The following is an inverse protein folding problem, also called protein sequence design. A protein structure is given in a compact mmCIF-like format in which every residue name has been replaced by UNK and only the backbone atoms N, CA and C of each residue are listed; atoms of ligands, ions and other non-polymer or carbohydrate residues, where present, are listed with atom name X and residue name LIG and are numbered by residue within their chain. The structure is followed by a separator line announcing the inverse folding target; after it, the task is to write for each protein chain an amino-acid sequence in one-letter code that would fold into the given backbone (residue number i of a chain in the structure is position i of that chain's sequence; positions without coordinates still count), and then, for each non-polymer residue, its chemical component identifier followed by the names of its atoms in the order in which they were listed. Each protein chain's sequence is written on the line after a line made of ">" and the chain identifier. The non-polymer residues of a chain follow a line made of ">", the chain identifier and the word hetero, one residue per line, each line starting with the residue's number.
data_IF_020219312752
#
_entry.id   IF_020219312752
#
_cell.length_a   1.000
_cell.length_b   1.000
_cell.length_c   1.000
_cell.angle_alpha   90.00
_cell.angle_beta   90.00
_cell.angle_gamma   90.00
#
_symmetry.space_group_name_H-M   'P 1'
#
loop_
_entity.id
_entity.type
_entity.pdbx_description
1 polymer ?
#
# COMPACT_ATOMS: atom_id res chain seq x y z
N UNK A 1 24.46 -6.48 -6.71
CA UNK A 1 23.35 -6.79 -6.07
C UNK A 1 22.91 -5.77 -4.35
N UNK A 2 22.46 -4.37 -4.42
CA UNK A 2 21.84 -3.47 -3.73
C UNK A 2 20.42 -3.62 -3.72
N UNK A 3 19.81 -3.56 -2.42
CA UNK A 3 18.41 -4.24 -2.30
C UNK A 3 17.86 -2.44 -2.66
N UNK A 4 17.63 -2.15 -3.68
CA UNK A 4 16.40 -1.00 -4.28
C UNK A 4 14.93 -1.36 -3.18
N UNK A 5 14.79 -0.75 -2.33
CA UNK A 5 14.13 -1.13 -1.37
C UNK A 5 12.42 -0.56 -1.55
N UNK A 6 11.82 -1.10 -2.26
CA UNK A 6 10.06 -0.95 -2.45
C UNK A 6 9.82 -1.49 -1.43
N UNK A 7 9.17 -1.00 -0.43
CA UNK A 7 8.76 -1.41 0.79
C UNK A 7 7.28 -2.43 0.66
N UNK A 8 7.24 -3.53 0.49
CA UNK A 8 6.41 -4.31 0.20
C UNK A 8 5.45 -4.47 1.61
N UNK A 9 4.88 -4.13 2.35
CA UNK A 9 5.02 -4.22 4.04
C UNK A 9 3.61 -5.53 4.05
N UNK A 10 4.25 -6.66 3.87
CA UNK A 10 3.40 -8.07 3.49
C UNK A 10 2.84 -8.30 5.62
N UNK A 11 2.06 -8.22 5.70
CA UNK A 11 1.46 -7.90 7.65
C UNK A 11 0.82 -9.67 7.23
N UNK A 12 1.91 -10.73 7.62
CA UNK A 12 1.10 -12.21 7.28
C UNK A 12 -0.16 -12.12 9.07
N UNK A 13 -1.17 -12.01 8.56
CA UNK A 13 -1.96 -12.38 10.18
C UNK A 13 -2.31 -13.96 9.67
N UNK A 14 -1.60 -14.31 11.17
CA UNK A 14 -1.87 -15.90 11.89
C UNK A 14 -2.65 -15.89 12.46
N UNK A 15 -3.89 -16.56 11.63
CA UNK A 15 -5.46 -17.29 12.15
C UNK A 15 -4.72 -18.29 13.19
N UNK A 16 -5.29 -18.00 14.62
CA UNK A 16 -5.15 -19.12 15.74
C UNK A 16 -6.22 -20.28 15.10
N UNK A 17 -5.94 -21.63 14.59
CA UNK A 17 -7.33 -22.20 14.98
C UNK A 17 -7.55 -22.70 16.54
N UNK A 18 -8.63 -22.65 17.19
CA UNK A 18 -9.11 -23.16 18.44
C UNK A 18 -9.87 -24.17 18.59
N UNK A 19 -9.91 -25.39 18.21
CA UNK A 19 -10.53 -26.87 18.37
C UNK A 19 -10.97 -26.74 19.98
N UNK A 20 -11.75 -26.68 20.08
CA UNK A 20 -13.01 -27.11 21.38
C UNK A 20 -13.81 -28.12 21.18
N UNK A 21 -13.62 -29.73 22.05
CA UNK A 21 -13.89 -30.58 22.16
C UNK A 21 -13.96 -31.00 23.65
N UNK A 22 -15.11 -31.71 24.08
CA UNK A 22 -15.46 -31.56 25.53
C UNK A 22 -16.89 -32.16 26.00
N UNK A 23 -16.77 -33.16 26.37
CA UNK A 23 -18.39 -33.58 26.34
C UNK A 23 -19.10 -34.33 27.71
N UNK A 24 -20.35 -33.98 28.29
CA UNK A 24 -21.70 -34.49 28.99
C UNK A 24 -21.51 -34.79 30.39
N UNK A 25 -22.28 -35.27 30.91
CA UNK A 25 -22.32 -35.98 32.30
C UNK A 25 -23.57 -34.56 33.37
N UNK A 26 -24.29 -34.74 34.47
CA UNK A 26 -25.58 -36.20 34.30
C UNK A 26 -26.70 -35.90 34.68
N UNK A 27 -27.64 -36.63 34.84
CA UNK A 27 -28.79 -36.55 34.11
C UNK A 27 -29.80 -36.22 36.05
N UNK A 28 -30.83 -35.69 36.27
CA UNK A 28 -32.17 -35.75 37.04
C UNK A 28 -33.06 -34.81 36.44
N UNK A 29 -34.39 -34.61 36.26
CA UNK A 29 -35.67 -35.51 36.81
C UNK A 29 -36.83 -35.57 35.86
N UNK A 30 -37.78 -35.33 36.56
CA UNK A 30 -39.32 -35.39 36.05
C UNK A 30 -40.34 -34.88 37.28
N UNK A 31 -41.70 -34.89 37.29
CA UNK A 31 -42.67 -35.28 36.16
C UNK A 31 -43.23 -33.28 35.73
N UNK A 32 -44.06 -33.52 34.69
CA UNK A 32 -44.98 -32.47 34.14
C UNK A 32 -45.95 -31.82 34.79
N UNK A 33 -46.63 -30.62 34.10
CA UNK A 33 -47.60 -30.46 33.15
C UNK A 33 -47.80 -28.76 32.63
N UNK A 34 -48.41 -28.86 31.64
CA UNK A 34 -48.65 -27.62 31.08
C UNK A 34 -48.92 -27.53 29.44
N UNK A 35 -49.60 -27.96 28.81
CA UNK A 35 -49.28 -27.73 27.19
C UNK A 35 -49.80 -26.27 26.63
N UNK A 36 -49.01 -25.54 26.07
CA UNK A 36 -49.72 -24.34 25.10
C UNK A 36 -48.67 -24.25 24.28
N UNK A 37 -48.81 -24.51 22.98
CA UNK A 37 -48.23 -24.25 21.65
C UNK A 37 -48.14 -22.65 21.16
N UNK A 38 -46.82 -22.22 21.05
CA UNK A 38 -46.93 -21.47 20.24
C UNK A 38 -45.32 -21.81 19.17
N UNK A 39 -45.60 -21.75 17.75
CA UNK A 39 -44.72 -22.29 16.94
C UNK A 39 -43.17 -22.17 17.18
N UNK A 40 -42.63 -23.16 16.86
CA UNK A 40 -41.18 -23.38 17.30
C UNK A 40 -40.65 -22.57 15.32
N UNK A 41 -40.36 -21.51 15.30
CA UNK A 41 -39.26 -20.83 14.24
C UNK A 41 -37.78 -21.70 14.17
N UNK A 42 -37.91 -22.81 13.78
CA UNK A 42 -36.68 -23.84 13.79
C UNK A 42 -35.67 -22.52 13.19
N UNK A 43 -34.76 -22.91 14.11
CA UNK A 43 -33.24 -22.27 13.51
C UNK A 43 -32.71 -22.40 12.24
N UNK A 44 -33.45 -21.76 10.78
CA UNK A 44 -32.49 -22.19 9.27
C UNK A 44 -30.59 -22.20 9.71
N UNK A 45 -30.76 -23.27 9.36
CA UNK A 45 -29.14 -23.56 9.18
C UNK A 45 -29.14 -22.52 8.39
N UNK A 46 -27.65 -21.79 8.54
CA UNK A 46 -26.96 -20.61 7.80
C UNK A 46 -26.03 -21.42 6.58
N UNK A 47 -27.60 -21.60 5.50
CA UNK A 47 -26.60 -21.74 4.07
C UNK A 47 -25.73 -20.51 3.83
N UNK A 48 -24.49 -20.16 3.24
CA UNK A 48 -24.11 -19.45 2.60
C UNK A 48 -24.92 -19.07 1.47
N UNK A 49 -24.42 -17.13 1.29
CA UNK A 49 -25.07 -16.40 0.89
C UNK A 49 -24.28 -16.21 -0.97
N UNK A 50 -24.79 -15.71 -1.76
CA UNK A 50 -24.11 -15.64 -2.90
C UNK A 50 -22.63 -14.81 -2.69
N UNK A 51 -23.06 -13.90 -1.81
CA UNK A 51 -21.83 -12.65 -1.34
C UNK A 51 -20.47 -13.76 -0.72
N UNK A 52 -21.32 -14.86 0.26
CA UNK A 52 -19.92 -15.16 0.72
C UNK A 52 -19.68 -16.32 -0.03
N UNK A 53 -20.19 -16.88 -1.03
CA UNK A 53 -19.56 -17.76 -1.99
C UNK A 53 -18.77 -17.60 -2.85
N UNK A 54 -19.03 -16.56 -3.61
CA UNK A 54 -17.78 -15.72 -4.21
C UNK A 54 -16.74 -15.03 -3.37
N UNK A 55 -16.89 -14.74 -2.36
CA UNK A 55 -15.81 -14.74 -1.63
C UNK A 55 -14.83 -15.45 -1.29
N UNK A 56 -15.51 -16.69 -1.26
CA UNK A 56 -14.69 -18.25 -0.67
C UNK A 56 -14.02 -18.61 -2.28
N UNK A 57 -14.80 -18.53 -3.26
CA UNK A 57 -14.53 -19.12 -4.48
C UNK A 57 -13.45 -18.24 -5.01
N UNK A 58 -13.05 -16.69 -4.74
CA UNK A 58 -11.87 -15.81 -4.94
C UNK A 58 -11.08 -16.12 -4.12
N UNK A 59 -11.14 -16.48 -2.52
CA UNK A 59 -9.98 -17.06 -1.93
C UNK A 59 -9.45 -18.63 -2.66
N UNK A 60 -10.24 -19.54 -2.25
CA UNK A 60 -9.66 -20.87 -3.20
C UNK A 60 -9.04 -20.60 -4.09
N UNK A 61 -9.38 -19.55 -5.72
CA UNK A 61 -8.15 -19.27 -6.61
C UNK A 61 -7.10 -18.67 -5.78
N UNK A 62 -6.89 -17.76 -5.28
CA UNK A 62 -6.36 -17.08 -4.99
C UNK A 62 -5.27 -18.15 -3.84
N UNK A 63 -5.18 -19.20 -3.28
CA UNK A 63 -4.31 -20.01 -2.48
C UNK A 63 -4.11 -20.86 -3.58
N UNK A 64 -4.87 -21.06 -4.92
CA UNK A 64 -3.96 -21.70 -5.78
C UNK A 64 -3.14 -21.46 -6.82
N UNK A 65 -3.86 -19.83 -7.40
CA UNK A 65 -3.27 -19.82 -8.66
C UNK A 65 -1.73 -19.25 -8.60
N UNK A 66 -0.92 -19.85 -9.53
CA UNK A 66 0.58 -19.25 -9.87
C UNK A 66 0.76 -18.02 -10.75
N UNK A 67 -0.54 -17.60 -11.06
CA UNK A 67 -0.33 -16.11 -12.14
C UNK A 67 -1.57 -15.36 -11.54
N UNK A 68 -1.66 -13.94 -11.65
CA UNK A 68 -2.63 -12.87 -11.31
C UNK A 68 -3.95 -13.20 -12.43
N UNK A 69 -3.53 -13.56 -13.44
CA UNK A 69 -4.75 -13.70 -14.56
C UNK A 69 -5.65 -14.31 -14.20
N UNK A 70 -5.76 -15.71 -12.99
CA UNK A 70 -6.36 -16.36 -13.03
C UNK A 70 -7.99 -15.79 -11.30
N UNK A 71 -6.94 -15.08 -10.94
CA UNK A 71 -7.85 -13.89 -10.43
C UNK A 71 -8.68 -12.67 -10.81
N UNK A 72 -7.89 -12.30 -11.95
CA UNK A 72 -8.31 -11.24 -12.68
C UNK A 72 -9.76 -11.73 -13.50
N UNK A 73 -9.67 -12.85 -14.09
CA UNK A 73 -10.47 -13.95 -15.36
C UNK A 73 -11.58 -14.05 -14.52
N UNK A 74 -11.50 -14.18 -12.73
CA UNK A 74 -12.83 -14.39 -12.03
C UNK A 74 -13.48 -12.96 -11.60
N UNK A 75 -12.65 -12.18 -11.42
CA UNK A 75 -13.03 -10.80 -10.99
C UNK A 75 -13.65 -9.97 -12.03
N UNK A 76 -13.27 -9.99 -13.18
CA UNK A 76 -13.77 -9.24 -14.46
C UNK A 76 -15.35 -10.04 -14.64
N UNK A 77 -15.38 -11.57 -14.48
CA UNK A 77 -16.91 -12.23 -14.45
C UNK A 77 -17.71 -11.56 -13.20
N UNK A 78 -17.81 -11.46 -12.22
CA UNK A 78 -18.30 -11.74 -10.98
C UNK A 78 -18.28 -10.03 -10.89
N UNK A 79 -17.40 -9.04 -10.47
CA UNK A 79 -17.51 -7.78 -9.83
C UNK A 79 -18.59 -7.33 -9.82
N UNK A 80 -19.12 -7.02 -10.98
CA UNK A 80 -20.46 -6.86 -11.99
C UNK A 80 -21.89 -6.96 -11.57
N UNK A 81 -21.86 -8.36 -10.70
CA UNK A 81 -23.09 -8.88 -10.02
C UNK A 81 -22.95 -9.03 -8.73
N UNK A 82 -22.29 -8.23 -8.07
CA UNK A 82 -22.23 -8.54 -6.47
C UNK A 82 -22.65 -6.88 -5.95
N UNK A 83 -22.81 -7.02 -5.05
CA UNK A 83 -22.47 -5.46 -3.99
C UNK A 83 -21.16 -5.13 -3.85
N UNK A 84 -21.19 -4.02 -3.76
CA UNK A 84 -20.06 -3.17 -3.19
C UNK A 84 -18.87 -3.41 -2.34
N UNK A 85 -19.56 -3.31 -1.27
CA UNK A 85 -18.69 -4.14 -0.54
C UNK A 85 -18.55 -5.59 -0.73
N UNK A 86 -18.93 -6.62 -1.39
CA UNK A 86 -18.45 -7.62 -1.87
C UNK A 86 -17.36 -7.46 -2.78
N UNK A 87 -17.61 -5.97 -3.84
CA UNK A 87 -16.49 -6.09 -4.62
C UNK A 87 -15.23 -5.48 -4.63
N UNK A 88 -15.61 -4.49 -3.35
CA UNK A 88 -14.23 -4.50 -2.43
C UNK A 88 -13.55 -5.81 -1.60
N UNK A 89 -14.04 -6.38 -1.08
CA UNK A 89 -13.51 -8.03 -0.89
C UNK A 89 -12.78 -8.87 -2.11
N UNK A 90 -13.21 -8.89 -2.84
CA UNK A 90 -13.45 -9.23 -4.32
C UNK A 90 -11.27 -8.84 -4.90
N UNK A 91 -11.89 -7.44 -4.29
CA UNK A 91 -10.59 -6.62 -4.85
C UNK A 91 -9.44 -6.39 -4.04
N UNK A 92 -9.44 -6.41 -2.62
CA UNK A 92 -8.61 -6.56 -1.56
C UNK A 92 -7.84 -8.14 -1.72
N UNK A 93 -8.79 -9.34 -2.15
CA UNK A 93 -7.65 -10.62 -2.19
C UNK A 93 -7.20 -10.86 -3.23
N UNK A 94 -7.43 -9.78 -4.65
CA UNK A 94 -6.49 -9.25 -5.40
C UNK A 94 -5.37 -8.74 -5.09
N UNK A 95 -5.44 -7.74 -4.55
CA UNK A 95 -4.44 -7.16 -3.89
C UNK A 95 -3.54 -7.52 -2.95
N UNK A 96 -4.13 -8.15 -1.89
CA UNK A 96 -3.39 -8.77 -1.32
C UNK A 96 -2.32 -10.03 -1.49
N UNK A 97 -3.06 -10.70 -2.96
CA UNK A 97 -2.34 -11.75 -3.94
C UNK A 97 -0.85 -10.69 -4.52
N UNK A 98 -1.19 -9.91 -5.27
CA UNK A 98 -0.18 -8.80 -5.57
C UNK A 98 1.13 -9.18 -4.57
N UNK A 99 0.20 -8.34 -3.45
CA UNK A 99 1.15 -8.37 -1.80
C UNK A 99 2.27 -9.27 -1.93
N UNK A 100 2.02 -10.75 -2.00
CA UNK A 100 2.40 -11.58 -1.80
C UNK A 100 3.24 -12.00 -2.57
N UNK A 101 2.90 -11.90 -3.84
CA UNK A 101 3.42 -12.85 -5.09
C UNK A 101 4.56 -11.99 -6.12
N UNK A 102 3.99 -10.83 -6.01
CA UNK A 102 4.93 -9.99 -7.27
C UNK A 102 6.53 -9.94 -6.64
N UNK A 103 6.87 -10.24 -5.73
CA UNK A 103 8.51 -10.70 -5.43
C UNK A 103 9.09 -11.53 -6.23
N UNK A 104 8.64 -13.06 -5.95
CA UNK A 104 8.93 -14.39 -6.54
C UNK A 104 8.21 -14.18 -8.24
N UNK A 105 7.36 -13.14 -8.33
CA UNK A 105 6.87 -13.67 -10.20
C UNK A 105 8.51 -12.67 -10.56
N UNK A 106 9.04 -11.45 -9.83
CA UNK A 106 10.23 -10.70 -10.08
C UNK A 106 11.01 -11.36 -10.43
N UNK A 107 11.44 -12.69 -9.25
CA UNK A 107 12.31 -13.31 -8.81
C UNK A 107 12.78 -14.54 -10.14
N UNK A 108 11.53 -14.79 -10.43
CA UNK A 108 11.71 -15.94 -11.44
C UNK A 108 11.42 -14.96 -12.63
N UNK A 109 10.78 -13.81 -13.06
CA UNK A 109 11.52 -13.17 -14.39
C UNK A 109 13.19 -12.55 -14.49
N UNK A 110 13.99 -12.24 -13.61
CA UNK A 110 15.11 -11.96 -13.76
C UNK A 110 15.71 -13.16 -14.16
N UNK A 111 15.40 -14.40 -14.01
CA UNK A 111 16.09 -15.58 -14.11
C UNK A 111 15.13 -15.88 -15.91
N UNK A 112 13.98 -15.46 -15.95
CA UNK A 112 14.00 -15.30 -17.70
C UNK A 112 14.52 -14.49 -18.63
N UNK A 113 15.28 -13.36 -18.00
CA UNK A 113 15.74 -12.22 -18.44
C UNK A 113 17.37 -12.59 -18.86
N UNK A 114 17.92 -13.26 -18.01
CA UNK A 114 19.04 -13.20 -18.31
C UNK A 114 19.51 -14.94 -19.24
N UNK A 115 18.55 -15.47 -19.91
CA UNK A 115 18.56 -16.41 -21.11
C UNK A 115 17.97 -15.68 -22.23
N UNK A 116 18.84 -16.30 -23.03
CA UNK A 116 17.95 -15.88 -24.95
C UNK A 116 18.16 -14.94 -25.24
N UNK A 117 19.04 -13.79 -24.53
CA UNK A 117 18.83 -12.25 -24.58
C UNK A 117 17.90 -11.90 -24.37
N UNK A 118 16.59 -11.98 -23.77
CA UNK A 118 15.60 -11.97 -23.57
C UNK A 118 15.35 -10.36 -22.68
N UNK A 119 16.13 -9.95 -21.95
CA UNK A 119 16.13 -8.39 -21.18
C UNK A 119 16.21 -7.78 -22.53
N UNK A 120 17.72 -7.77 -23.99
CA UNK A 120 17.77 -7.37 -24.36
C UNK A 120 16.57 -6.58 -25.36
N UNK A 121 15.64 -8.04 -26.10
CA UNK A 121 14.64 -8.09 -26.74
C UNK A 121 13.69 -7.21 -26.16
N UNK A 122 13.27 -7.37 -24.89
CA UNK A 122 11.73 -6.60 -24.33
C UNK A 122 12.79 -5.06 -24.27
N UNK A 123 14.47 -4.72 -24.19
CA UNK A 123 14.52 -3.22 -24.27
C UNK A 123 14.19 -2.94 -25.82
N UNK A 124 14.34 -3.63 -26.76
CA UNK A 124 14.46 -2.87 -28.52
C UNK A 124 12.84 -2.66 -28.66
N UNK A 125 12.45 -3.45 -27.83
CA UNK A 125 10.57 -3.43 -27.93
C UNK A 125 9.82 -1.97 -27.61
N UNK A 126 10.72 -1.47 -26.39
CA UNK A 126 10.12 -0.29 -25.42
C UNK A 126 9.03 -0.64 -24.96
N UNK A 127 8.87 1.16 -24.16
CA UNK A 127 7.77 0.74 -22.86
C UNK A 127 6.96 2.05 -22.90
N UNK A 128 5.39 1.25 -22.75
CA UNK A 128 5.06 0.06 -22.48
C UNK A 128 5.26 -0.86 -23.40
N UNK A 129 5.39 -2.18 -23.47
CA UNK A 129 5.51 -3.19 -24.06
C UNK A 129 4.55 -3.66 -24.83
N UNK A 130 4.89 -3.75 -26.43
CA UNK A 130 3.98 -4.14 -27.50
C UNK A 130 4.36 -5.91 -27.62
N UNK A 131 3.27 -6.48 -27.23
CA UNK A 131 3.32 -7.69 -27.24
C UNK A 131 3.31 -8.71 -28.89
N UNK A 132 2.99 -7.52 -29.53
CA UNK A 132 2.98 -8.28 -31.12
C UNK A 132 3.96 -8.19 -31.75
N UNK A 133 5.20 -7.72 -31.09
CA UNK A 133 6.37 -7.83 -31.80
C UNK A 133 7.43 -8.47 -30.72
N UNK A 134 7.10 -9.11 -29.98
CA UNK A 134 7.88 -10.71 -29.52
C UNK A 134 7.43 -11.77 -30.23
N UNK A 135 8.71 -12.16 -30.85
CA UNK A 135 8.67 -13.18 -32.00
C UNK A 135 8.84 -14.40 -31.43
N UNK A 136 9.04 -14.70 -30.26
CA UNK A 136 9.99 -15.58 -29.20
C UNK A 136 8.15 -16.08 -28.67
N UNK A 137 7.48 -16.92 -29.25
CA UNK A 137 6.71 -17.26 -28.59
C UNK A 137 6.35 -17.99 -27.59
N UNK A 138 7.38 -18.68 -26.35
CA UNK A 138 7.31 -18.54 -25.32
C UNK A 138 7.49 -17.55 -24.34
N UNK A 139 8.42 -16.38 -24.60
CA UNK A 139 8.18 -14.98 -24.08
C UNK A 139 7.57 -14.50 -24.13
N UNK A 140 6.57 -14.01 -25.54
CA UNK A 140 5.52 -13.47 -26.03
C UNK A 140 4.00 -14.21 -24.75
N UNK A 141 4.17 -15.38 -25.08
CA UNK A 141 3.17 -16.12 -24.16
C UNK A 141 3.49 -15.76 -22.26
N UNK A 142 4.59 -15.36 -21.88
CA UNK A 142 4.84 -15.19 -20.81
C UNK A 142 4.17 -13.96 -20.35
N UNK A 143 5.11 -12.74 -21.44
CA UNK A 143 4.76 -11.25 -21.08
C UNK A 143 2.94 -11.31 -21.48
N UNK A 144 2.26 -12.08 -22.34
CA UNK A 144 1.31 -12.00 -22.30
C UNK A 144 0.16 -12.54 -21.27
N UNK A 145 0.70 -13.30 -20.23
CA UNK A 145 -0.21 -14.03 -19.41
C UNK A 145 0.62 -12.97 -18.07
N UNK A 146 1.47 -12.23 -18.37
CA UNK A 146 1.81 -10.88 -17.22
C UNK A 146 0.64 -9.66 -16.93
N UNK A 147 0.66 -9.66 -18.72
CA UNK A 147 -0.34 -8.35 -18.90
C UNK A 147 -2.21 -8.65 -18.44
N UNK A 148 -2.32 -10.09 -18.92
CA UNK A 148 -3.35 -10.63 -19.23
C UNK A 148 -3.87 -10.23 -17.26
N UNK A 149 -2.58 -10.58 -16.34
CA UNK A 149 -2.91 -10.27 -14.89
C UNK A 149 -3.08 -8.95 -14.84
N UNK A 150 -2.82 -7.90 -15.55
CA UNK A 150 -2.88 -6.67 -14.70
C UNK A 150 -1.81 -5.91 -14.00
N UNK A 151 -0.56 -6.51 -14.66
CA UNK A 151 1.08 -6.17 -14.56
C UNK A 151 1.54 -5.49 -15.78
N UNK A 152 2.09 -4.01 -15.27
CA UNK A 152 3.04 -3.43 -16.23
C UNK A 152 4.40 -3.97 -16.02
N UNK A 153 4.93 -3.76 -17.30
CA UNK A 153 6.49 -4.24 -17.45
C UNK A 153 7.11 -2.60 -17.03
N UNK A 154 7.97 -2.31 -16.15
CA UNK A 154 8.77 -0.87 -16.23
C UNK A 154 10.30 -1.53 -16.28
N UNK A 155 11.31 -0.24 -15.87
CA UNK A 155 12.52 0.06 -15.63
C UNK A 155 12.84 0.47 -14.47
N UNK A 156 14.04 0.20 -13.98
CA UNK A 156 14.70 1.41 -13.17
C UNK A 156 16.08 0.97 -13.11
N UNK A 157 16.82 1.85 -14.08
CA UNK A 157 17.98 2.19 -14.26
C UNK A 157 19.11 0.72 -15.28
N UNK A 158 18.11 0.37 -15.71
CA UNK A 158 18.46 -1.14 -16.62
C UNK A 158 17.72 -2.35 -16.19
N UNK A 159 17.38 -2.75 -14.26
CA UNK A 159 16.88 -3.77 -14.00
C UNK A 159 15.33 -3.65 -14.70
N UNK A 160 14.74 -4.91 -15.09
CA UNK A 160 13.38 -4.75 -15.37
C UNK A 160 12.63 -5.63 -14.64
N UNK A 161 11.54 -5.09 -14.41
CA UNK A 161 10.82 -5.89 -13.40
C UNK A 161 8.88 -5.25 -14.07
N UNK A 162 8.51 -6.54 -13.28
CA UNK A 162 6.44 -6.10 -13.09
C UNK A 162 6.37 -5.42 -11.75
N UNK A 163 5.17 -4.62 -11.76
CA UNK A 163 4.65 -3.73 -10.78
C UNK A 163 2.99 -3.91 -11.52
N UNK A 164 1.98 -3.70 -10.73
CA UNK A 164 0.64 -3.87 -10.63
C UNK A 164 0.38 -2.45 -11.19
N UNK A 165 -0.04 -2.96 -12.54
CA UNK A 165 -0.95 -1.97 -13.63
C UNK A 165 -2.38 -1.12 -12.38
N UNK A 166 -2.53 -0.34 -12.14
CA UNK A 166 -3.16 0.42 -11.37
C UNK A 166 -4.16 1.33 -12.60
N UNK A 167 -3.63 1.78 -13.33
CA UNK A 167 -4.34 1.99 -14.92
C UNK A 167 -5.24 1.20 -15.63
N UNK A 168 -4.33 0.16 -15.59
CA UNK A 168 -5.62 -0.99 -15.99
C UNK A 168 -6.71 -1.57 -14.98
N UNK A 169 -6.34 -1.41 -13.73
CA UNK A 169 -7.39 -1.61 -12.25
C UNK A 169 -8.18 -0.90 -12.31
N UNK A 170 -8.09 0.93 -12.70
CA UNK A 170 -9.42 1.88 -12.80
C UNK A 170 -10.69 1.46 -13.48
N UNK A 171 -10.54 0.33 -14.08
CA UNK A 171 -11.72 -0.30 -14.66
C UNK A 171 -12.81 -0.77 -13.79
N UNK A 172 -12.58 -1.42 -12.80
CA UNK A 172 -13.04 -1.86 -11.36
C UNK A 172 -13.76 -0.74 -10.38
N UNK A 173 -13.16 1.04 -10.20
CA UNK A 173 -13.78 2.22 -9.72
C UNK A 173 -14.88 1.75 -9.92
N UNK A 174 -15.51 1.49 -10.37
CA UNK A 174 -17.74 2.04 -10.72
C UNK A 174 -18.29 0.60 -9.63
N UNK A 175 -17.52 -0.47 -9.59
CA UNK A 175 -18.51 -1.55 -8.51
C UNK A 175 -17.85 -1.39 -6.85
N UNK A 176 -17.22 -0.85 -7.09
CA UNK A 176 -16.09 -0.27 -5.35
C UNK A 176 -17.08 0.36 -4.77
N UNK A 177 -16.69 0.17 -3.24
CA UNK A 177 -17.41 1.41 -2.59
C UNK A 177 -16.53 2.83 -2.86
N UNK A 178 -16.77 4.22 -2.00
CA UNK A 178 -16.07 5.24 -2.34
C UNK A 178 -14.85 5.39 -1.38
N UNK A 179 -14.62 4.52 -0.46
CA UNK A 179 -13.41 3.60 0.37
C UNK A 179 -12.63 3.10 -0.39
N UNK A 180 -13.05 1.79 -0.92
CA UNK A 180 -12.49 1.50 -2.05
C UNK A 180 -11.82 1.89 -3.24
N UNK A 181 -12.69 2.98 -3.80
CA UNK A 181 -12.22 4.05 -5.19
C UNK A 181 -11.18 5.10 -4.31
N UNK A 182 -11.39 5.33 -3.34
CA UNK A 182 -9.97 6.60 -3.00
C UNK A 182 -9.07 5.41 -2.48
N UNK A 183 -9.01 4.29 -1.88
CA UNK A 183 -7.95 4.10 -2.08
C UNK A 183 -7.45 3.44 -3.09
N UNK A 184 -7.98 2.98 -4.07
CA UNK A 184 -7.29 2.75 -5.83
C UNK A 184 -6.64 4.31 -6.68
N UNK A 185 -8.04 5.12 -6.28
CA UNK A 185 -7.05 6.43 -6.12
C UNK A 185 -5.30 6.54 -5.57
N UNK A 186 -5.45 6.61 -4.49
CA UNK A 186 -3.80 6.78 -3.77
C UNK A 186 -3.31 5.56 -4.76
N UNK A 187 -3.29 4.54 -4.87
CA UNK A 187 -2.52 3.59 -5.08
C UNK A 187 -1.87 4.24 -6.54
N UNK A 188 -3.34 4.24 -7.65
CA UNK A 188 -3.11 5.29 -8.89
C UNK A 188 -2.03 6.46 -9.09
N UNK A 189 -1.96 7.25 -8.14
CA UNK A 189 -1.26 8.10 -8.00
C UNK A 189 -0.13 7.98 -7.77
N UNK A 190 0.69 6.79 -6.87
CA UNK A 190 1.71 6.18 -6.47
C UNK A 190 2.29 5.62 -7.59
N UNK A 191 1.31 4.96 -8.80
CA UNK A 191 1.75 4.22 -9.67
C UNK A 191 2.23 5.07 -11.01
N UNK A 192 1.64 6.04 -11.18
CA UNK A 192 1.70 6.90 -12.42
C UNK A 192 2.53 8.05 -11.97
N UNK A 193 2.86 8.59 -10.77
CA UNK A 193 4.01 9.17 -10.10
C UNK A 193 4.52 9.21 -8.98
N UNK A 194 5.02 8.23 -8.67
CA UNK A 194 6.10 7.59 -7.38
C UNK A 194 6.53 9.13 -6.57
N UNK A 195 6.40 9.56 -5.03
CA UNK A 195 6.68 10.30 -4.32
C UNK A 195 8.33 10.47 -4.73
N UNK A 196 9.88 9.30 -4.83
CA UNK A 196 10.96 8.90 -4.56
C UNK A 196 11.05 8.29 -5.76
N UNK A 197 12.56 8.88 -5.72
CA UNK A 197 13.66 7.78 -6.82
C UNK A 197 14.74 7.59 -5.94
N UNK A 198 15.56 6.79 -6.31
CA UNK A 198 17.35 6.69 -5.62
C UNK A 198 17.00 6.80 -3.74
N UNK A 199 16.13 7.26 -3.51
CA UNK A 199 16.10 7.79 -1.85
C UNK A 199 16.25 9.69 -2.08
N UNK A 200 15.65 9.74 -3.22
CA UNK A 200 15.22 11.46 -3.57
C UNK A 200 13.80 11.82 -3.95
N UNK A 201 13.44 12.79 -3.29
CA UNK A 201 11.99 13.00 -4.28
C UNK A 201 12.07 13.40 -5.89
N UNK A 202 11.03 13.14 -6.64
CA UNK A 202 10.76 13.19 -7.84
C UNK A 202 10.17 14.24 -8.15
N UNK A 203 9.05 14.33 -7.11
CA UNK A 203 7.88 15.36 -7.12
C UNK A 203 8.30 16.61 -6.24
N UNK A 204 7.44 17.67 -6.43
CA UNK A 204 7.97 19.06 -5.26
C UNK A 204 7.87 18.70 -3.98
N UNK A 205 8.11 19.16 -2.57
CA UNK A 205 7.94 19.09 -1.26
C UNK A 205 6.46 19.59 -0.89
N UNK A 206 6.22 20.82 -1.68
CA UNK A 206 4.38 21.43 -1.69
C UNK A 206 3.50 19.88 -2.46
N UNK A 207 3.67 19.60 -3.51
CA UNK A 207 3.07 18.31 -3.90
C UNK A 207 2.84 17.16 -2.93
N UNK A 208 3.94 16.93 -2.19
CA UNK A 208 4.02 15.92 -1.55
C UNK A 208 3.39 15.91 -0.14
N UNK A 209 2.95 17.82 0.34
CA UNK A 209 1.78 18.39 0.95
C UNK A 209 0.68 18.34 0.88
N UNK A 210 0.31 17.86 -0.61
CA UNK A 210 -1.23 17.95 -1.07
C UNK A 210 -1.02 16.58 -0.93
N UNK A 211 -0.51 15.62 -1.16
CA UNK A 211 -0.59 14.13 -1.33
C UNK A 211 -0.70 13.52 0.58
N UNK A 212 -0.21 14.27 1.51
CA UNK A 212 -0.35 13.98 2.50
C UNK A 212 -2.01 14.64 3.17
N UNK A 213 -2.42 15.64 2.68
CA UNK A 213 -3.69 15.89 2.81
C UNK A 213 -4.69 15.01 2.11
N UNK A 214 -4.29 14.42 0.83
CA UNK A 214 -5.11 13.33 0.19
C UNK A 214 -5.34 12.27 1.23
N UNK A 215 -4.49 11.93 1.80
CA UNK A 215 -4.24 10.69 2.87
C UNK A 215 -4.87 11.03 3.84
N UNK A 216 -4.98 12.07 4.35
CA UNK A 216 -5.59 12.16 5.62
C UNK A 216 -6.74 12.61 5.60
N UNK A 217 -7.55 12.89 4.55
CA UNK A 217 -8.81 12.76 4.21
C UNK A 217 -9.59 11.46 3.99
N UNK A 218 -8.79 10.52 3.60
CA UNK A 218 -9.18 9.02 3.32
C UNK A 218 -8.85 8.17 5.03
N UNK A 219 -7.92 8.50 5.48
CA UNK A 219 -7.90 8.13 6.78
C UNK A 219 -9.15 9.08 7.86
N UNK A 220 -9.52 10.07 7.64
CA UNK A 220 -10.70 10.55 8.26
C UNK A 220 -11.82 10.38 8.25
N UNK A 221 -12.19 10.53 6.54
CA UNK A 221 -13.50 9.49 6.35
C UNK A 221 -14.18 8.16 6.47
N UNK A 222 -12.63 7.17 6.27
CA UNK A 222 -12.94 5.92 6.15
C UNK A 222 -12.35 5.06 7.98
N UNK A 223 -12.23 5.49 8.69
CA UNK A 223 -12.34 5.16 10.21
C UNK A 223 -11.75 4.09 10.16
N UNK A 224 -12.91 2.79 9.47
CA UNK A 224 -13.04 1.68 10.21
C UNK A 224 -12.84 0.84 8.51
N UNK A 225 -12.36 1.76 7.65
CA UNK A 225 -12.08 1.31 6.23
C UNK A 225 -11.03 0.23 6.24
N UNK A 226 -11.40 -0.64 4.51
CA UNK A 226 -10.88 -2.21 4.83
C UNK A 226 -9.21 -2.11 4.91
N UNK A 227 -8.88 -0.66 3.74
CA UNK A 227 -7.45 -0.42 3.97
C UNK A 227 -7.00 0.39 4.41
N UNK A 228 -7.45 0.98 5.72
CA UNK A 228 -7.05 2.21 6.70
C UNK A 228 -5.40 1.55 7.21
N UNK A 229 -4.57 0.63 7.17
CA UNK A 229 -3.96 0.21 7.87
C UNK A 229 -2.46 0.89 7.11
N UNK A 230 -2.75 -0.32 5.71
CA UNK A 230 -1.98 0.28 4.43
C UNK A 230 -1.77 1.81 4.16
N UNK A 231 -3.02 2.90 4.19
CA UNK A 231 -3.21 4.00 4.02
C UNK A 231 -2.73 4.34 4.90
N UNK A 232 -2.77 4.07 6.61
CA UNK A 232 -1.61 4.48 7.42
C UNK A 232 0.11 4.56 7.60
N UNK A 233 -0.04 3.36 6.58
CA UNK A 233 1.53 3.17 6.28
C UNK A 233 2.20 4.16 5.09
N UNK A 234 0.94 4.71 4.27
CA UNK A 234 1.25 5.38 3.44
C UNK A 234 1.26 6.91 4.26
N UNK A 235 0.75 7.17 4.83
CA UNK A 235 1.04 8.31 6.06
C UNK A 235 2.24 8.63 6.42
N UNK A 236 2.48 7.63 7.02
CA UNK A 236 4.04 7.68 7.74
C UNK A 236 4.95 7.83 6.74
N UNK A 237 4.65 7.01 5.42
CA UNK A 237 6.16 7.20 4.46
C UNK A 237 6.02 9.07 4.23
N UNK A 238 4.81 9.64 3.80
CA UNK A 238 5.03 10.95 3.34
C UNK A 238 5.25 11.69 4.07
N UNK A 239 4.96 11.41 5.70
CA UNK A 239 5.40 12.35 6.57
C UNK A 239 6.88 12.18 7.02
N UNK A 240 7.74 10.88 6.89
CA UNK A 240 9.41 10.54 6.67
C UNK A 240 9.63 11.46 5.72
N UNK A 241 9.49 10.91 4.07
CA UNK A 241 9.81 11.97 2.86
C UNK A 241 9.97 13.39 3.30
N UNK A 242 8.64 13.74 4.07
CA UNK A 242 8.47 15.03 3.83
C UNK A 242 9.11 15.91 4.91
N UNK A 243 9.64 15.42 5.63
CA UNK A 243 10.09 16.32 7.28
C UNK A 243 11.77 15.45 7.76
N UNK A 244 11.92 14.52 7.33
CA UNK A 244 13.00 13.51 8.01
C UNK A 244 14.36 12.95 6.97
N UNK A 245 13.60 12.68 5.52
CA UNK A 245 14.77 11.81 4.72
C UNK A 245 15.27 13.12 3.69
N UNK A 246 16.04 14.06 4.62
CA UNK A 246 16.48 14.76 3.70
C UNK A 246 17.30 14.41 2.60
N UNK A 247 17.46 14.74 2.02
CA UNK A 247 19.51 15.03 0.84
C UNK A 247 19.43 16.31 0.19
N UNK A 248 20.08 16.74 -0.46
CA UNK A 248 20.80 17.30 -1.06
C UNK A 248 19.69 18.74 -1.27
N UNK A 249 18.39 18.41 -1.63
CA UNK A 249 17.09 18.95 -1.56
C UNK A 249 16.45 19.68 -0.83
N UNK A 250 17.18 19.21 0.54
CA UNK A 250 16.25 20.39 1.82
C UNK A 250 17.51 20.69 2.52
N UNK A 251 18.79 20.53 2.70
CA UNK A 251 20.09 20.60 3.45
C UNK A 251 20.97 21.75 2.59
N UNK A 252 21.63 22.89 3.06
CA UNK A 252 22.73 23.37 2.79
C UNK A 252 23.73 23.01 3.42
N UNK A 253 24.86 22.24 2.82
CA UNK A 253 25.49 21.59 3.13
C UNK A 253 27.06 22.47 3.64
N UNK A 254 26.78 23.79 3.82
CA UNK A 254 27.67 24.83 4.39
C UNK A 254 27.46 24.88 5.71
N UNK A 255 26.26 24.62 6.16
CA UNK A 255 25.61 25.50 6.67
C UNK A 255 24.95 24.50 8.25
N UNK A 256 24.66 23.29 7.13
CA UNK A 256 24.05 22.39 8.14
C UNK A 256 22.36 23.02 8.18
N UNK A 257 21.78 23.87 7.94
CA UNK A 257 20.84 24.59 7.49
C UNK A 257 19.73 23.57 6.56
N UNK A 258 18.43 23.22 7.45
CA UNK A 258 17.09 23.33 6.39
C UNK A 258 17.44 24.89 5.17
N UNK A 259 17.27 24.66 4.05
CA UNK A 259 16.90 25.69 2.89
C UNK A 259 15.24 26.21 2.79
N UNK A 260 15.87 27.42 2.87
CA UNK A 260 14.74 28.33 2.90
C UNK A 260 13.17 28.04 2.16
N UNK A 261 13.53 27.44 1.03
CA UNK A 261 12.75 26.81 -0.14
C UNK A 261 12.01 25.55 1.29
N UNK A 262 12.36 24.75 1.31
CA UNK A 262 11.40 23.79 2.80
C UNK A 262 10.75 23.94 3.56
N UNK A 263 11.37 24.90 4.16
CA UNK A 263 11.28 25.99 5.35
C UNK A 263 9.40 26.72 4.99
N UNK A 264 9.83 27.30 3.87
CA UNK A 264 8.26 27.70 3.11
C UNK A 264 7.51 26.85 2.88
N UNK A 265 7.82 25.52 2.61
CA UNK A 265 6.96 24.80 2.40
C UNK A 265 5.96 24.62 3.28
N UNK A 266 7.03 24.43 4.42
CA UNK A 266 6.17 23.69 5.62
C UNK A 266 5.23 25.08 6.37
N UNK A 267 5.72 26.24 6.11
CA UNK A 267 5.02 27.60 6.76
C UNK A 267 3.51 27.60 5.81
N UNK A 268 3.53 27.28 4.24
CA UNK A 268 2.71 27.45 3.36
C UNK A 268 1.56 26.31 3.91
N UNK A 269 2.51 24.76 4.03
CA UNK A 269 1.00 24.23 4.66
C UNK A 269 0.61 24.39 5.78
N UNK A 270 1.01 24.60 6.70
CA UNK A 270 0.02 25.10 7.79
C UNK A 270 -0.95 26.39 8.04
N UNK A 271 -0.03 27.06 6.89
CA UNK A 271 -1.36 28.43 6.32
C UNK A 271 -2.14 28.18 5.44
N UNK A 272 -2.40 26.99 4.46
CA UNK A 272 -3.19 26.47 3.80
C UNK A 272 -4.02 25.16 3.73
N UNK A 273 -3.75 24.37 5.20
CA UNK A 273 -3.95 23.31 5.85
C UNK A 273 -4.42 23.08 6.74
N UNK A 274 -4.77 24.30 7.58
CA UNK A 274 -4.65 24.82 9.46
C UNK A 274 -5.95 23.98 9.84
N UNK A 275 -6.81 23.14 8.95
CA UNK A 275 -7.77 22.05 10.05
C UNK A 275 -7.44 20.79 10.08
N UNK A 276 -6.40 20.81 8.90
CA UNK A 276 -5.53 19.26 9.25
C UNK A 276 -5.05 19.17 10.43
N UNK A 277 -5.28 17.90 10.72
CA UNK A 277 -4.33 17.07 11.96
C UNK A 277 -2.48 16.84 11.40
N UNK A 278 -2.23 16.94 10.48
CA UNK A 278 -1.23 17.05 9.67
C UNK A 278 -0.42 18.62 10.54
N UNK A 279 -1.25 19.59 10.23
CA UNK A 279 -0.57 20.98 10.48
C UNK A 279 0.06 20.75 12.05
N UNK A 280 -0.21 20.27 13.10
CA UNK A 280 -0.16 20.28 14.26
C UNK A 280 1.09 19.49 14.65
N UNK A 281 1.45 18.93 13.20
CA UNK A 281 2.51 17.77 13.41
C UNK A 281 4.04 18.67 12.99
N UNK A 282 3.16 19.45 11.99
CA UNK A 282 4.32 19.91 10.91
C UNK A 282 4.57 21.71 11.75
N UNK A 283 3.39 22.07 12.54
CA UNK A 283 3.87 23.22 13.31
C UNK A 283 5.10 22.89 14.49
N UNK A 284 4.84 22.01 15.38
CA UNK A 284 5.34 21.70 16.23
C UNK A 284 6.72 21.07 15.90
N UNK A 285 7.64 20.97 14.73
CA UNK A 285 8.66 20.52 14.20
C UNK A 285 9.21 21.71 13.77
N UNK A 286 8.38 22.68 12.42
CA UNK A 286 8.82 24.00 12.46
C UNK A 286 9.74 25.07 13.73
N UNK A 287 8.57 25.02 15.09
CA UNK A 287 9.30 25.17 16.51
C UNK A 287 10.51 24.78 16.64
N UNK A 288 10.72 23.50 16.49
CA UNK A 288 12.16 22.80 16.66
C UNK A 288 12.96 23.03 16.09
N UNK A 289 12.92 23.39 14.47
CA UNK A 289 13.86 24.03 13.56
C UNK A 289 14.02 25.70 13.74
N UNK A 290 13.01 26.59 14.32
CA UNK A 290 13.15 27.83 14.73
C UNK A 290 13.88 27.36 15.93
N UNK A 291 13.92 26.82 17.11
CA UNK A 291 14.72 27.00 18.24
C UNK A 291 16.49 26.73 18.02
N UNK A 292 16.93 26.18 16.84
CA UNK A 292 17.85 24.89 15.99
C UNK A 292 17.98 26.69 15.33
N UNK A 293 17.56 27.16 15.21
CA UNK A 293 18.10 28.93 13.95
C UNK A 293 18.19 28.03 12.52
N UNK A 294 17.54 27.49 12.00
CA UNK A 294 17.50 26.27 11.24
C UNK A 294 17.98 25.12 10.54
N UNK A 295 19.00 25.15 11.96
CA UNK A 295 20.43 24.21 11.91
C UNK A 295 19.62 22.86 12.15
N UNK A 296 20.13 21.60 11.24
CA UNK A 296 19.57 20.01 10.97
C UNK A 296 20.19 19.26 12.05
N UNK A 297 21.35 19.30 11.01
CA UNK A 297 22.24 18.36 11.21
C UNK A 297 23.78 19.47 12.46
N UNK A 298 24.86 18.49 13.12
CA UNK A 298 26.37 19.01 13.18
C UNK A 298 26.55 18.42 11.81
N UNK A 299 28.21 19.16 11.70
CA UNK A 299 28.90 18.55 10.37
C UNK A 299 29.44 17.44 10.72
N UNK A 300 29.40 16.85 9.90
CA UNK A 300 30.07 15.29 9.63
C UNK A 300 31.71 15.55 9.80
N UNK A 301 32.49 14.63 9.74
CA UNK A 301 33.80 14.19 10.28
C UNK A 301 34.67 13.94 8.58
N UNK A 302 35.69 15.32 8.65
CA UNK A 302 36.28 15.06 7.40
C UNK A 302 37.06 14.06 7.16
N UNK A 303 36.58 13.40 5.85
CA UNK A 303 37.48 11.85 5.08
C UNK A 303 35.91 10.77 5.80
N UNK A 304 34.93 10.92 6.19
CA UNK A 304 33.86 10.21 6.71
C UNK A 304 32.22 10.43 5.95
N UNK A 305 31.97 11.92 6.09
CA UNK A 305 30.86 12.68 5.57
C UNK A 305 30.76 14.08 6.00
N UNK A 306 30.38 14.76 5.08
CA UNK A 306 29.73 15.95 5.70
C UNK A 306 28.78 16.55 6.10
N UNK A 307 27.68 15.32 6.51
CA UNK A 307 26.70 15.57 7.02
C UNK A 307 27.17 14.88 8.33
N UNK A 308 25.87 15.60 9.73
CA UNK A 308 26.81 14.49 10.93
C UNK A 308 25.61 13.73 11.76
N UNK A 309 25.63 14.07 12.63
CA UNK A 309 24.29 13.63 13.38
C UNK A 309 23.13 14.60 13.43
N UNK A 310 21.79 14.29 13.52
CA UNK A 310 20.93 15.25 13.35
C UNK A 310 20.76 15.62 14.85
N UNK A 311 20.30 17.08 15.34
CA UNK A 311 20.05 17.88 16.70
C UNK A 311 19.59 17.18 17.60
N UNK A 312 19.62 16.46 18.64
CA UNK A 312 19.04 15.69 19.51
C UNK A 312 17.69 15.37 19.46
N UNK A 313 17.23 17.12 19.85
CA UNK A 313 15.42 17.74 19.91
C UNK A 313 14.57 16.72 18.30
N UNK A 314 15.82 17.45 17.00
CA UNK A 314 15.06 16.93 16.03
C UNK A 314 14.93 15.27 15.77
N UNK A 315 16.00 14.78 15.81
CA UNK A 315 16.65 13.34 16.22
C UNK A 315 15.38 12.95 16.57
N UNK A 316 14.70 13.31 18.03
CA UNK A 316 14.10 12.80 18.62
C UNK A 316 12.38 12.80 18.51
N UNK A 317 12.60 14.04 17.30
CA UNK A 317 10.74 14.49 16.46
C UNK A 317 11.02 13.34 15.81
N UNK A 318 12.05 13.16 14.57
CA UNK A 318 11.85 12.17 13.87
C UNK A 318 11.62 10.89 14.37
N UNK A 319 12.02 10.13 15.49
CA UNK A 319 11.85 9.39 15.87
C UNK A 319 10.89 8.74 16.47
N UNK A 320 9.64 9.88 16.77
CA UNK A 320 8.64 10.23 18.06
C UNK A 320 7.15 10.11 16.28
N UNK A 321 7.97 10.32 15.13
CA UNK A 321 6.35 10.30 13.60
C UNK A 321 5.72 9.19 14.17
N UNK A 322 6.22 7.57 13.98
CA UNK A 322 5.00 6.59 14.17
C UNK A 322 4.39 6.91 15.27
N UNK A 323 4.72 7.13 16.17
CA UNK A 323 3.77 7.25 17.61
C UNK A 323 2.98 8.40 17.47
N UNK A 324 3.14 9.50 16.56
CA UNK A 324 2.26 10.24 16.70
C UNK A 324 1.68 10.24 15.32
N UNK A 325 1.60 9.46 14.51
CA UNK A 325 0.81 8.61 13.07
C UNK A 325 -0.31 8.03 13.91
N UNK A 326 0.69 6.92 14.70
CA UNK A 326 -0.72 5.99 15.81
C UNK A 326 -1.47 6.82 16.45
N UNK A 327 -1.20 7.65 17.11
CA UNK A 327 -1.94 8.78 17.94
C UNK A 327 -3.01 9.56 17.39
N UNK A 328 -2.82 9.60 15.95
CA UNK A 328 -3.37 10.94 15.20
C UNK A 328 -4.46 9.71 14.31
N UNK A 329 -4.37 8.28 13.81
CA UNK A 329 -5.34 7.75 12.79
C UNK A 329 -4.98 6.09 13.70
N UNK A 330 -4.86 5.26 14.52
CA UNK A 330 -4.68 4.64 15.51
C UNK A 330 -5.66 3.82 15.05
N UNK A 331 -6.12 2.85 15.49
CA UNK A 331 -7.14 1.93 15.73
C UNK A 331 -8.90 2.70 15.96
#
# INVERSE_FOLDING_TARGET
>A
MKNSGYLVLSSVLAIGLLTGCGNSGSTSSQPVQGETTPQTNTPQKNQPTVEQDVIKQMQDIASQAKEPVELITYLDKTIKNVKSETADRLFVILDDYYATHLIGLNESFSKLLAENNNAQKLYEIGFPVDVTKIQEEPLKKYVQDKLAGKLALTDNEGDLFWMVDYDALQQYSRYLTDDMKSYLELQWDEYNKPISRDGSLIISRQELGERIVKVEKYLTSYKNGIKKTDVRNLYQTYLQEYLSNYRYDAIDEKTMKLLPEVKKAYEQFIKTHSDTKTTSIIAEYLQIINQNKDVIYEHGKAGESIIGDAKPDISKFWGSLPQKVEQTFGA
#
